data_IF_326719927125
#
_entry.id   IF_326719927125
#
_cell.length_a   1.000
_cell.length_b   1.000
_cell.length_c   1.000
_cell.angle_alpha   90.00
_cell.angle_beta   90.00
_cell.angle_gamma   90.00
#
_symmetry.space_group_name_H-M   'P 1'
#
loop_
_entity.id
_entity.type
_entity.pdbx_description
1 polymer ?
#
# COMPACT_ATOMS: atom_id res chain seq x y z
N UNK A 1 11.40 3.60 20.96
CA UNK A 1 9.93 3.34 19.96
C UNK A 1 10.42 2.73 18.13
N UNK A 2 10.60 1.62 18.31
CA UNK A 2 11.40 1.12 16.55
C UNK A 2 9.91 1.16 15.81
N UNK A 3 10.35 1.13 14.79
CA UNK A 3 9.80 1.13 13.38
C UNK A 3 9.69 0.50 12.90
N UNK A 4 8.99 -0.37 12.02
CA UNK A 4 8.68 -1.89 11.66
C UNK A 4 8.19 -1.00 10.09
N UNK A 5 8.86 -1.79 9.01
CA UNK A 5 8.71 -1.36 7.58
C UNK A 5 7.44 -2.51 6.93
N UNK A 6 6.20 -1.93 6.66
CA UNK A 6 5.51 -3.06 6.50
C UNK A 6 5.20 -3.04 4.78
N UNK A 7 6.52 -2.44 4.19
CA UNK A 7 6.16 -2.05 2.67
C UNK A 7 6.94 -2.83 1.66
N UNK A 8 6.34 -3.44 0.48
CA UNK A 8 7.13 -3.64 -0.35
C UNK A 8 8.29 -2.94 -1.19
N UNK A 9 8.93 -3.42 -1.27
CA UNK A 9 10.01 -2.66 -2.47
C UNK A 9 9.39 -2.48 -4.00
N UNK A 10 9.58 -1.23 -4.25
CA UNK A 10 8.89 -1.16 -5.85
C UNK A 10 10.33 -1.13 -6.59
N UNK A 11 9.65 -2.08 -7.52
CA UNK A 11 11.05 -2.61 -8.43
C UNK A 11 10.42 -3.23 -9.48
N UNK A 12 11.33 -3.61 -10.97
CA UNK A 12 10.56 -3.88 -12.15
C UNK A 12 9.47 -5.08 -11.90
N UNK A 13 9.63 -5.77 -10.91
CA UNK A 13 8.91 -7.63 -10.41
C UNK A 13 7.88 -7.11 -9.56
N UNK A 14 7.40 -6.06 -8.95
CA UNK A 14 6.70 -5.44 -7.85
C UNK A 14 5.00 -6.08 -8.16
N UNK A 15 4.31 -6.60 -7.80
CA UNK A 15 3.08 -6.98 -7.67
C UNK A 15 2.11 -5.98 -7.77
N UNK A 16 1.64 -6.35 -9.03
CA UNK A 16 0.32 -5.33 -10.15
C UNK A 16 -0.71 -6.23 -10.48
N UNK A 17 -1.77 -5.70 -10.67
CA UNK A 17 -3.42 -6.13 -11.25
C UNK A 17 -2.24 -6.38 -12.85
N UNK A 18 -2.81 -7.35 -13.48
CA UNK A 18 -2.10 -8.11 -14.69
C UNK A 18 -2.23 -7.42 -15.49
N UNK A 19 -2.64 -6.31 -15.61
CA UNK A 19 -3.30 -5.61 -17.17
C UNK A 19 -2.61 -3.74 -16.81
N UNK A 20 -2.07 -3.99 -15.24
CA UNK A 20 -1.65 -2.55 -15.23
C UNK A 20 -0.21 -2.16 -16.05
N UNK A 21 0.05 -1.41 -15.88
CA UNK A 21 1.35 -1.15 -16.29
C UNK A 21 2.67 -1.53 -15.46
N UNK A 22 3.75 -1.49 -15.78
CA UNK A 22 4.82 -2.08 -14.97
C UNK A 22 5.40 -0.88 -14.33
N UNK A 23 5.97 -0.99 -12.84
CA UNK A 23 6.61 -0.39 -12.85
C UNK A 23 8.04 0.09 -13.23
N UNK A 24 8.18 0.86 -14.34
CA UNK A 24 9.79 1.64 -15.11
C UNK A 24 10.58 3.12 -14.33
N UNK A 25 11.16 2.92 -13.87
CA UNK A 25 12.39 3.59 -13.36
C UNK A 25 13.27 4.22 -14.58
N UNK A 26 13.18 5.49 -15.60
CA UNK A 26 13.92 5.71 -16.56
C UNK A 26 14.84 6.41 -15.62
N UNK A 27 16.08 7.10 -16.05
CA UNK A 27 17.41 7.25 -15.80
C UNK A 27 17.43 8.48 -16.98
N UNK A 28 17.26 9.75 -15.77
CA UNK A 28 17.50 11.22 -17.04
C UNK A 28 18.99 11.23 -16.84
N UNK A 29 19.77 11.75 -15.43
CA UNK A 29 21.04 12.48 -15.64
C UNK A 29 21.75 11.43 -14.62
N UNK A 30 23.06 11.18 -14.60
CA UNK A 30 24.14 10.49 -13.80
C UNK A 30 25.22 10.79 -13.54
N UNK A 31 25.36 11.54 -12.30
CA UNK A 31 26.93 11.78 -11.81
C UNK A 31 28.12 10.86 -12.62
N UNK A 32 28.24 9.71 -12.90
CA UNK A 32 29.10 8.42 -13.04
C UNK A 32 29.39 9.18 -14.50
N UNK A 33 28.35 9.87 -15.39
CA UNK A 33 28.56 9.91 -16.84
C UNK A 33 28.60 11.44 -16.75
N UNK A 34 29.20 12.28 -15.91
CA UNK A 34 29.48 13.73 -15.99
C UNK A 34 28.26 14.66 -15.16
N UNK A 35 27.33 14.50 -15.32
CA UNK A 35 26.01 15.34 -14.64
C UNK A 35 26.24 15.48 -13.26
N UNK A 36 25.48 16.97 -13.09
CA UNK A 36 26.13 17.45 -11.63
C UNK A 36 24.69 16.74 -10.41
N UNK A 37 23.96 15.89 -11.05
CA UNK A 37 22.89 14.65 -10.01
C UNK A 37 22.96 13.76 -10.79
N UNK A 38 22.44 12.62 -9.92
CA UNK A 38 21.58 11.54 -9.87
C UNK A 38 20.17 11.94 -10.40
N UNK A 39 19.54 11.81 -11.14
CA UNK A 39 17.74 11.99 -11.57
C UNK A 39 17.35 10.55 -12.48
N UNK A 40 15.92 10.91 -11.78
CA UNK A 40 15.43 9.50 -12.74
C UNK A 40 13.63 9.81 -12.63
N UNK A 41 13.17 9.28 -13.73
CA UNK A 41 11.48 9.63 -13.92
C UNK A 41 10.74 7.74 -13.38
N UNK A 42 9.97 7.84 -13.08
CA UNK A 42 9.01 6.81 -12.53
C UNK A 42 7.66 7.20 -13.35
N UNK A 43 6.99 5.96 -13.65
CA UNK A 43 6.19 5.84 -14.21
C UNK A 43 5.50 4.71 -13.63
N UNK A 44 4.03 3.77 -13.07
CA UNK A 44 3.72 2.73 -12.04
C UNK A 44 2.31 2.99 -12.31
N UNK A 45 1.63 1.75 -12.10
CA UNK A 45 0.07 1.86 -10.98
C UNK A 45 0.03 2.10 -10.24
N UNK A 46 -0.78 2.77 -9.98
CA UNK A 46 -1.10 3.53 -8.31
C UNK A 46 -1.63 2.76 -7.17
N UNK A 47 -1.95 1.31 -8.03
CA UNK A 47 -2.14 -0.24 -7.16
C UNK A 47 -1.16 -0.98 -7.14
N UNK A 48 0.29 -0.60 -7.60
CA UNK A 48 0.99 -1.40 -7.50
C UNK A 48 1.97 -1.87 -5.62
N UNK A 49 2.23 -2.28 -5.31
CA UNK A 49 2.77 -3.05 -4.12
C UNK A 49 1.89 -2.58 -2.84
N UNK A 50 2.02 -2.12 -2.43
CA UNK A 50 1.85 -1.69 -0.75
C UNK A 50 0.91 0.01 -1.21
N UNK A 51 -0.35 0.19 -1.27
CA UNK A 51 -0.74 0.74 -1.65
C UNK A 51 -2.11 1.51 -1.07
N UNK A 52 -2.81 2.65 -1.23
CA UNK A 52 -4.03 2.80 -0.88
C UNK A 52 -4.88 3.26 -1.69
N UNK A 53 -6.20 2.73 -2.15
CA UNK A 53 -7.39 3.23 -2.78
C UNK A 53 -8.42 4.12 -2.08
N UNK A 54 -8.55 4.91 -3.00
CA UNK A 54 -9.64 6.02 -2.12
C UNK A 54 -10.86 5.83 -2.92
N UNK A 55 -11.89 6.42 -2.43
CA UNK A 55 -13.50 6.23 -2.69
C UNK A 55 -13.77 5.70 -4.31
N UNK A 56 -13.03 7.19 -4.76
CA UNK A 56 -12.78 7.50 -6.31
C UNK A 56 -12.49 6.23 -7.12
N UNK A 57 -11.75 5.15 -6.63
CA UNK A 57 -11.63 3.94 -7.70
C UNK A 57 -12.65 3.31 -7.64
N UNK A 58 -13.60 3.28 -6.69
CA UNK A 58 -14.77 2.58 -7.45
C UNK A 58 -16.14 3.33 -7.13
N UNK A 59 -16.21 4.41 -6.81
CA UNK A 59 -17.53 5.29 -6.56
C UNK A 59 -16.79 6.99 -7.51
N UNK A 60 -17.68 6.78 -8.46
CA UNK A 60 -17.75 7.75 -9.85
C UNK A 60 -17.89 9.49 -8.68
N UNK A 61 -18.44 9.57 -7.86
CA UNK A 61 -18.30 10.83 -7.07
C UNK A 61 -18.02 10.94 -5.65
N UNK A 62 -17.23 9.93 -5.81
CA UNK A 62 -16.08 9.63 -4.47
C UNK A 62 -14.67 10.81 -4.61
N UNK A 63 -14.45 10.71 -3.18
CA UNK A 63 -12.81 11.40 -2.87
C UNK A 63 -12.06 10.86 -2.93
N UNK A 64 -11.45 11.65 -3.98
CA UNK A 64 -9.83 11.50 -4.29
C UNK A 64 -9.22 11.24 -2.64
N UNK A 65 -8.23 11.28 -3.36
CA UNK A 65 -6.50 10.43 -2.39
C UNK A 65 -6.06 11.90 -1.48
N UNK A 66 -6.14 13.06 -2.60
CA UNK A 66 -5.52 14.43 -1.85
C UNK A 66 -6.78 15.08 -1.01
N UNK A 67 -8.35 14.23 -1.08
CA UNK A 67 -9.54 14.92 -0.41
C UNK A 67 -9.22 14.53 1.01
N UNK A 68 -8.89 13.49 1.06
CA UNK A 68 -8.93 12.43 2.27
C UNK A 68 -8.30 12.80 3.84
N UNK A 69 -8.83 12.83 4.75
CA UNK A 69 -8.39 13.46 5.81
C UNK A 69 -7.13 12.48 6.53
N UNK A 70 -5.75 13.09 6.73
CA UNK A 70 -4.75 12.75 6.64
C UNK A 70 -5.02 11.52 8.16
N UNK A 71 -5.67 12.20 9.20
CA UNK A 71 -6.08 11.56 10.42
C UNK A 71 -6.82 9.92 10.21
N UNK A 72 -7.23 9.63 8.97
CA UNK A 72 -7.46 8.02 8.24
C UNK A 72 -6.13 7.60 8.44
N UNK A 73 -4.82 7.86 8.11
CA UNK A 73 -3.70 7.19 7.51
C UNK A 73 -2.45 7.35 8.78
N UNK A 74 -2.70 7.91 10.12
CA UNK A 74 -2.11 7.79 11.39
C UNK A 74 -2.82 7.44 12.31
N UNK A 75 -2.19 6.84 13.49
CA UNK A 75 -3.11 6.80 14.61
C UNK A 75 -3.27 5.14 14.90
N UNK A 76 -3.54 4.63 16.17
CA UNK A 76 -3.89 3.03 16.85
C UNK A 76 -3.92 2.29 15.14
N UNK A 77 -3.87 0.83 15.69
CA UNK A 77 -3.90 -0.02 14.78
C UNK A 77 -3.94 -1.55 15.32
N UNK A 78 -4.87 -2.13 15.60
CA UNK A 78 -4.99 -3.63 15.71
C UNK A 78 -4.50 -4.36 14.79
N UNK A 79 -3.07 -5.08 14.63
CA UNK A 79 -2.76 -5.89 14.10
C UNK A 79 -3.38 -7.57 14.65
N UNK A 80 -4.02 -7.79 13.44
CA UNK A 80 -5.26 -9.31 13.68
C UNK A 80 -4.42 -10.00 12.66
N UNK A 81 -3.99 -11.69 13.63
CA UNK A 81 -3.68 -12.77 12.27
C UNK A 81 -4.89 -13.30 12.41
N UNK A 82 -5.08 -13.45 10.72
CA UNK A 82 -6.18 -14.76 10.77
C UNK A 82 -5.41 -15.57 9.20
N UNK A 83 -6.13 -16.73 9.37
CA UNK A 83 -5.35 -17.81 8.44
C UNK A 83 -6.96 -18.47 7.41
N UNK A 84 -7.62 -17.59 6.90
CA UNK A 84 -8.55 -18.07 6.33
C UNK A 84 -8.48 -18.88 5.19
N UNK A 85 -9.29 -20.14 5.06
CA UNK A 85 -9.17 -20.89 3.68
C UNK A 85 -9.17 -20.21 2.28
N UNK A 86 -10.01 -19.13 2.30
CA UNK A 86 -10.10 -17.83 1.06
C UNK A 86 -10.30 -16.86 1.44
N UNK A 87 -11.57 -16.39 2.84
CA UNK A 87 -12.22 -15.40 2.43
C UNK A 87 -12.06 -15.38 4.15
N UNK A 88 -11.77 -13.65 4.76
CA UNK A 88 -12.00 -13.52 6.03
C UNK A 88 -13.78 -13.32 5.42
N UNK A 89 -14.38 -14.16 6.77
CA UNK A 89 -15.85 -13.56 7.25
C UNK A 89 -15.77 -13.25 8.64
N UNK A 90 -17.39 -13.24 9.12
CA UNK A 90 -17.71 -12.50 9.97
C UNK A 90 -16.98 -13.32 11.32
N UNK A 91 -17.31 -14.75 11.53
CA UNK A 91 -17.01 -15.44 11.87
C UNK A 91 -14.98 -15.50 12.82
N UNK A 92 -14.44 -14.56 11.90
CA UNK A 92 -13.27 -14.75 12.10
C UNK A 92 -12.87 -13.16 12.32
N UNK A 93 -13.97 -11.90 13.04
CA UNK A 93 -13.48 -10.43 13.58
C UNK A 93 -14.55 -10.93 14.42
N UNK A 94 -16.06 -11.46 14.44
CA UNK A 94 -16.89 -11.39 15.55
C UNK A 94 -16.23 -10.78 17.36
N UNK A 95 -14.83 -11.59 17.27
CA UNK A 95 -14.04 -11.81 18.16
C UNK A 95 -13.68 -10.41 18.89
N UNK A 96 -13.39 -9.79 17.65
CA UNK A 96 -12.06 -8.65 18.03
C UNK A 96 -13.00 -7.76 18.55
N UNK A 97 -11.75 -7.16 19.58
CA UNK A 97 -12.00 -6.07 20.16
C UNK A 97 -10.71 -4.50 19.97
N UNK A 98 -11.37 -4.34 19.38
CA UNK A 98 -10.69 -2.67 19.08
C UNK A 98 -9.30 -2.37 20.27
N UNK A 99 -10.32 -1.93 21.26
CA UNK A 99 -9.88 -1.28 22.43
C UNK A 99 -9.61 0.44 21.92
N UNK A 100 -8.57 0.64 22.27
CA UNK A 100 -8.37 2.20 20.91
C UNK A 100 -8.11 2.44 20.21
N UNK A 101 -7.92 1.17 19.25
CA UNK A 101 -7.66 1.34 17.61
C UNK A 101 -9.05 1.38 17.16
N UNK A 102 -8.70 2.49 15.38
CA UNK A 102 -9.51 2.94 14.86
C UNK A 102 -9.45 2.19 13.27
N UNK A 103 -8.10 0.94 13.39
CA UNK A 103 -7.47 0.47 12.36
C UNK A 103 -7.15 -0.90 12.64
N UNK A 104 -7.79 -1.48 11.48
CA UNK A 104 -7.34 -2.86 11.86
C UNK A 104 -6.26 -3.29 10.43
N UNK A 105 -5.01 -4.38 10.47
CA UNK A 105 -4.33 -5.17 9.54
C UNK A 105 -4.74 -6.27 9.82
N UNK A 106 -5.28 -6.89 8.64
CA UNK A 106 -5.24 -8.62 8.75
C UNK A 106 -4.01 -8.56 8.22
N UNK A 107 -3.28 -9.45 8.93
CA UNK A 107 -2.16 -10.45 8.78
C UNK A 107 -2.48 -11.94 8.00
N UNK A 108 -2.16 -11.99 7.15
CA UNK A 108 -2.51 -13.18 6.28
C UNK A 108 -1.53 -14.25 5.70
N UNK A 109 -1.49 -15.28 5.02
CA UNK A 109 -0.27 -16.03 4.11
C UNK A 109 0.43 -15.21 3.27
N UNK A 110 -0.66 -14.14 2.51
CA UNK A 110 -0.21 -13.36 1.54
C UNK A 110 1.12 -12.52 2.45
N UNK A 111 1.22 -12.56 3.74
CA UNK A 111 2.17 -11.76 4.21
C UNK A 111 3.65 -11.81 4.62
N UNK A 112 3.77 -13.54 4.00
CA UNK A 112 5.43 -14.56 4.14
C UNK A 112 5.73 -14.39 3.27
#
# INVERSE_FOLDING_TARGET
>A
MSLQDISLKLAGDTVRWVTAPPFELEERSRMSKGYSNNNSALNMSIHSGTHIDAPFHFVAEGLTIDELPLDRFIGAALVFEVDPEKYITKNHVESIKLDDATRVLFKTRNSE
#
